data_IF_106358394054
#
_entry.id   IF_106358394054
#
_cell.length_a   1.000
_cell.length_b   1.000
_cell.length_c   1.000
_cell.angle_alpha   90.00
_cell.angle_beta   90.00
_cell.angle_gamma   90.00
#
_symmetry.space_group_name_H-M   'P 1'
#
loop_
_entity.id
_entity.type
_entity.pdbx_description
1 polymer ?
#
# COMPACT_ATOMS: atom_id res chain seq x y z
N UNK A 1 18.15 3.37 17.64
CA UNK A 1 17.06 3.38 16.64
C UNK A 1 17.45 4.50 15.79
N UNK A 2 17.99 4.48 14.43
CA UNK A 2 18.61 5.89 14.10
C UNK A 2 16.82 6.38 13.52
N UNK A 3 17.02 7.38 13.60
CA UNK A 3 15.66 7.72 12.75
C UNK A 3 15.78 8.07 11.95
N UNK A 4 14.82 7.60 10.84
CA UNK A 4 14.76 7.69 9.42
C UNK A 4 14.96 9.05 9.25
N UNK A 5 15.79 9.61 7.96
CA UNK A 5 15.85 10.77 7.82
C UNK A 5 14.71 11.39 7.39
N UNK A 6 14.22 12.84 7.71
CA UNK A 6 13.00 13.36 8.11
C UNK A 6 12.60 13.87 6.58
N UNK A 7 13.10 13.54 5.94
CA UNK A 7 12.75 13.38 4.17
C UNK A 7 12.30 12.12 3.81
N UNK A 8 10.60 12.42 3.80
CA UNK A 8 10.03 11.29 2.90
C UNK A 8 10.12 10.71 1.89
N UNK A 9 9.62 9.94 1.10
CA UNK A 9 10.36 9.09 -0.22
C UNK A 9 9.37 8.47 -0.90
N UNK A 10 8.67 8.35 -2.42
CA UNK A 10 7.85 7.65 -2.48
C UNK A 10 7.89 6.16 -2.20
N UNK A 11 7.10 5.11 -2.24
CA UNK A 11 6.59 3.73 -1.76
C UNK A 11 7.05 3.87 -0.21
N UNK A 12 7.50 4.78 0.79
CA UNK A 12 7.50 4.17 2.27
C UNK A 12 6.13 4.03 2.43
N UNK A 13 6.16 2.99 3.41
CA UNK A 13 4.96 2.41 3.88
C UNK A 13 4.76 3.44 5.22
N UNK A 14 3.17 3.69 5.77
CA UNK A 14 3.19 4.58 6.86
C UNK A 14 1.68 3.31 7.74
N UNK A 15 2.59 2.95 8.58
CA UNK A 15 1.20 2.05 9.98
C UNK A 15 1.14 2.83 10.51
N UNK A 16 0.00 3.87 10.71
CA UNK A 16 -0.53 4.72 12.17
C UNK A 16 -0.89 3.67 13.06
N UNK A 17 -0.93 3.94 14.48
CA UNK A 17 -1.04 3.53 15.20
C UNK A 17 -2.88 4.25 16.13
N UNK A 18 -3.48 3.50 16.63
CA UNK A 18 -4.98 3.60 16.66
C UNK A 18 -6.10 2.25 16.96
N UNK A 19 -7.06 2.54 17.53
CA UNK A 19 -8.36 2.17 18.26
C UNK A 19 -8.39 0.69 16.92
N UNK A 20 -8.07 1.29 16.02
CA UNK A 20 -7.74 0.64 14.42
C UNK A 20 -6.76 1.12 13.94
N UNK A 21 -5.64 0.29 13.93
CA UNK A 21 -4.45 0.64 13.01
C UNK A 21 -4.73 0.89 11.50
N UNK A 22 -4.10 1.72 10.60
CA UNK A 22 -4.57 2.14 9.13
C UNK A 22 -2.64 1.91 8.80
N UNK A 23 -2.75 1.99 7.62
CA UNK A 23 -1.59 2.02 6.24
C UNK A 23 -1.96 3.00 5.73
N UNK A 24 -1.02 2.90 5.15
CA UNK A 24 -0.61 4.38 3.89
C UNK A 24 0.53 3.84 3.02
N UNK A 25 0.55 4.18 1.84
CA UNK A 25 1.76 4.74 1.14
C UNK A 25 2.02 6.15 0.72
N UNK A 26 3.06 6.51 0.94
CA UNK A 26 3.95 7.68 0.42
C UNK A 26 3.77 7.65 -0.95
N UNK A 27 3.40 9.42 -1.30
CA UNK A 27 3.72 9.60 -2.84
C UNK A 27 4.31 10.98 -2.73
N UNK A 28 5.47 11.28 -3.74
CA UNK A 28 5.36 12.59 -3.92
C UNK A 28 4.64 12.98 -5.45
N UNK A 29 4.16 14.44 -5.05
CA UNK A 29 3.41 14.81 -5.61
C UNK A 29 3.79 16.38 -6.43
N UNK A 30 4.31 16.46 -7.06
CA UNK A 30 4.74 18.29 -7.52
C UNK A 30 3.70 19.12 -7.31
N UNK A 31 3.54 20.15 -6.38
CA UNK A 31 2.55 21.37 -5.84
C UNK A 31 3.22 22.27 -6.60
N UNK A 32 2.12 23.15 -7.06
CA UNK A 32 2.82 24.32 -7.42
C UNK A 32 2.51 25.40 -6.57
N UNK A 33 3.24 26.30 -5.95
CA UNK A 33 2.50 26.94 -4.93
C UNK A 33 3.33 28.65 -5.69
N UNK A 34 2.56 29.60 -5.11
CA UNK A 34 3.26 30.93 -5.97
C UNK A 34 4.68 30.80 -5.97
N UNK A 35 5.33 30.31 -5.29
CA UNK A 35 6.83 30.53 -4.69
C UNK A 35 7.75 29.57 -4.97
N UNK A 36 6.96 28.72 -6.32
CA UNK A 36 7.79 28.00 -6.88
C UNK A 36 6.77 26.55 -6.80
N UNK A 37 7.42 25.20 -7.65
CA UNK A 37 7.18 24.10 -7.45
C UNK A 37 7.95 23.63 -6.47
N UNK A 38 7.11 22.78 -5.22
CA UNK A 38 7.61 21.91 -4.56
C UNK A 38 7.29 20.24 -4.63
N UNK A 39 7.83 19.69 -4.01
CA UNK A 39 7.24 18.17 -3.80
C UNK A 39 6.34 18.44 -2.19
N UNK A 40 5.35 18.18 -2.19
CA UNK A 40 4.65 17.84 -1.21
C UNK A 40 4.15 16.31 -0.92
N UNK A 41 4.48 15.86 0.02
CA UNK A 41 4.42 14.32 0.52
C UNK A 41 2.72 14.34 0.66
N UNK A 42 2.61 13.23 -0.12
CA UNK A 42 1.34 12.84 0.27
C UNK A 42 0.66 11.23 0.10
N UNK A 43 -0.08 10.90 0.64
CA UNK A 43 -0.44 9.52 1.18
C UNK A 43 -1.62 9.24 0.21
N UNK A 44 -1.41 7.82 -0.73
CA UNK A 44 -2.50 7.30 -0.95
C UNK A 44 -2.79 5.93 0.42
N UNK A 45 -3.98 5.58 0.87
CA UNK A 45 -4.59 4.83 1.46
C UNK A 45 -5.82 4.88 1.41
N UNK A 46 -6.34 3.48 1.19
CA UNK A 46 -7.54 2.62 0.69
C UNK A 46 -8.82 2.67 2.33
N UNK A 47 -9.40 4.01 1.95
CA UNK A 47 -10.35 4.17 3.71
C UNK A 47 -11.96 3.24 3.21
N UNK A 48 -12.95 3.43 4.26
CA UNK A 48 -14.26 3.19 4.41
C UNK A 48 -14.88 1.90 4.56
N UNK A 49 -13.75 1.42 5.69
CA UNK A 49 -14.31 0.65 7.25
C UNK A 49 -15.06 1.78 8.02
N UNK A 50 -16.29 1.42 8.58
CA UNK A 50 -17.46 2.54 9.27
C UNK A 50 -17.50 3.66 9.10
N UNK A 51 -17.73 4.19 7.97
CA UNK A 51 -17.91 5.36 8.19
C UNK A 51 -19.73 5.06 7.15
N UNK A 52 -20.83 6.09 7.46
CA UNK A 52 -21.67 6.05 7.22
C UNK A 52 -22.14 6.63 5.54
N UNK A 53 -21.44 7.15 5.11
CA UNK A 53 -20.80 8.15 3.95
C UNK A 53 -20.39 7.02 2.67
N UNK A 54 -20.59 7.50 1.60
CA UNK A 54 -20.05 6.30 0.35
C UNK A 54 -18.73 6.22 0.61
N UNK A 55 -18.15 4.77 0.32
CA UNK A 55 -16.89 4.50 0.78
C UNK A 55 -16.19 4.94 -0.22
N UNK A 56 -15.14 5.65 -0.43
CA UNK A 56 -14.39 5.98 -1.08
C UNK A 56 -13.57 5.02 -1.12
N UNK A 57 -12.79 4.77 -2.80
CA UNK A 57 -11.97 3.23 -2.39
C UNK A 57 -10.84 3.96 -1.49
N UNK A 58 -10.07 4.03 -2.22
CA UNK A 58 -8.34 4.86 -2.29
C UNK A 58 -8.96 5.87 -2.67
N UNK A 59 -8.16 6.91 -1.63
CA UNK A 59 -8.46 8.17 -1.58
C UNK A 59 -6.77 8.78 -1.38
N UNK A 60 -6.74 9.89 -1.30
CA UNK A 60 -5.33 10.87 -1.32
C UNK A 60 -5.59 11.63 -0.22
N UNK A 61 -4.22 11.88 0.63
CA UNK A 61 -4.32 12.70 2.26
C UNK A 61 -3.26 13.59 2.12
N UNK A 62 -3.10 14.09 2.77
CA UNK A 62 -1.68 14.58 3.61
C UNK A 62 -1.42 13.71 3.91
N UNK A 63 0.01 13.64 4.70
CA UNK A 63 0.93 12.97 4.93
C UNK A 63 0.58 13.16 6.70
N UNK A 64 0.73 14.03 7.02
CA UNK A 64 0.31 14.49 8.24
C UNK A 64 -0.69 14.10 9.33
N UNK A 65 -2.19 13.57 8.16
CA UNK A 65 -2.84 13.34 8.84
C UNK A 65 -3.62 12.02 9.50
N UNK A 66 -2.18 10.96 8.89
CA UNK A 66 -2.34 10.03 9.01
C UNK A 66 -2.34 9.66 10.58
N UNK A 67 -1.84 10.64 11.67
CA UNK A 67 -1.69 10.69 13.18
C UNK A 67 -0.14 9.83 13.53
N UNK A 68 -0.10 9.49 14.99
CA UNK A 68 1.27 8.71 15.56
C UNK A 68 1.56 7.13 14.53
N UNK A 69 2.29 6.85 14.83
CA UNK A 69 2.81 5.07 14.02
C UNK A 69 4.33 4.89 13.83
N UNK A 70 4.45 4.24 12.69
CA UNK A 70 5.81 3.76 12.21
C UNK A 70 5.85 4.14 10.56
N UNK A 71 7.12 4.69 10.11
CA UNK A 71 7.24 4.70 8.61
C UNK A 71 8.39 3.43 8.56
N UNK A 72 8.53 2.40 7.55
CA UNK A 72 9.00 1.55 7.22
C UNK A 72 9.19 2.61 5.58
N UNK A 73 10.85 1.96 5.72
CA UNK A 73 11.73 2.21 4.35
C UNK A 73 12.21 1.19 3.76
N UNK A 74 12.00 1.08 2.52
CA UNK A 74 13.19 -0.51 2.07
C UNK A 74 14.56 0.39 1.67
N UNK A 75 15.28 -0.37 2.50
CA UNK A 75 16.88 -0.15 2.68
C UNK A 75 17.96 0.10 1.37
N UNK A 76 17.49 -0.21 0.20
CA UNK A 76 17.90 -0.72 -1.11
C UNK A 76 17.32 -0.65 -2.58
N UNK A 77 16.03 0.26 -2.21
CA UNK A 77 15.14 0.62 -3.08
C UNK A 77 15.58 2.06 -4.25
N UNK A 78 15.78 1.57 -5.34
CA UNK A 78 16.08 2.67 -5.90
C UNK A 78 15.49 3.79 -6.70
N UNK A 79 15.40 5.08 -7.56
CA UNK A 79 14.11 5.90 -7.45
C UNK A 79 13.66 4.86 -8.82
N UNK A 80 13.61 4.51 -9.41
CA UNK A 80 13.27 3.53 -10.85
C UNK A 80 12.02 2.56 -9.76
N UNK A 81 12.59 2.21 -8.88
CA UNK A 81 11.66 1.01 -8.40
C UNK A 81 10.86 1.84 -7.36
N UNK A 82 11.17 2.86 -6.87
CA UNK A 82 10.18 3.89 -5.89
C UNK A 82 8.70 4.57 -6.87
N UNK A 83 9.68 4.82 -8.16
CA UNK A 83 8.43 5.06 -9.02
C UNK A 83 7.94 4.44 -9.36
N UNK A 84 7.94 3.19 -9.33
CA UNK A 84 7.61 2.46 -9.88
C UNK A 84 5.98 1.42 -9.06
N UNK A 85 6.61 1.63 -7.92
CA UNK A 85 5.33 1.92 -6.93
C UNK A 85 4.43 2.62 -6.89
N UNK A 86 5.09 3.81 -6.96
CA UNK A 86 4.32 5.27 -6.65
C UNK A 86 3.16 5.40 -8.28
N UNK A 87 3.47 4.58 -9.40
CA UNK A 87 2.65 4.81 -10.40
C UNK A 87 1.70 3.38 -10.26
N UNK A 88 2.28 2.03 -9.81
CA UNK A 88 1.31 1.13 -9.39
C UNK A 88 0.39 1.29 -8.50
N UNK A 89 0.62 2.50 -7.12
CA UNK A 89 -0.55 3.38 -6.56
C UNK A 89 -1.65 3.89 -7.14
N UNK A 90 -0.70 4.84 -7.86
CA UNK A 90 -1.86 5.54 -8.72
C UNK A 90 -2.44 5.01 -9.54
N UNK A 91 -2.38 3.99 -10.47
CA UNK A 91 -3.22 2.94 -11.07
C UNK A 91 -4.21 2.34 -10.14
N UNK A 92 -3.61 1.70 -9.23
CA UNK A 92 -5.07 1.09 -7.94
C UNK A 92 -6.00 2.22 -7.60
N UNK A 93 -5.15 3.71 -7.62
CA UNK A 93 -6.13 4.71 -7.15
C UNK A 93 -7.40 4.65 -8.33
N UNK A 94 -6.42 5.09 -9.11
CA UNK A 94 -7.59 5.27 -10.94
C UNK A 94 -8.66 4.33 -10.68
N UNK A 95 -8.01 3.10 -11.08
CA UNK A 95 -8.80 1.87 -11.11
C UNK A 95 -9.83 1.40 -9.67
N UNK A 96 -10.32 2.49 -8.72
CA UNK A 96 -10.86 2.13 -7.50
C UNK A 96 -12.37 2.95 -7.79
N UNK A 97 -13.01 2.06 -7.20
CA UNK A 97 -14.65 3.12 -7.53
C UNK A 97 -15.17 2.95 -6.17
N UNK A 98 -16.41 4.52 -5.90
CA UNK A 98 -16.84 4.76 -5.00
C UNK A 98 -18.67 3.60 -5.12
N UNK A 99 -18.50 2.46 -4.24
CA UNK A 99 -19.64 1.97 -3.87
C UNK A 99 -20.24 1.50 -2.68
N UNK A 100 -21.47 1.10 -2.69
CA UNK A 100 -22.28 0.64 -1.55
C UNK A 100 -21.68 -0.48 -0.07
N UNK A 101 -22.44 -0.76 0.60
CA UNK A 101 -22.26 -1.18 2.13
C UNK A 101 -22.24 -2.30 2.16
N UNK A 102 -21.41 -3.32 1.18
CA UNK A 102 -22.11 -4.89 1.40
C UNK A 102 -20.52 -5.59 0.92
N UNK A 103 -19.99 -6.18 1.99
CA UNK A 103 -19.10 -7.37 2.27
C UNK A 103 -17.99 -6.99 2.69
N UNK A 104 -17.88 -6.47 4.07
CA UNK A 104 -17.06 -6.63 5.44
C UNK A 104 -16.98 -7.85 6.26
N UNK A 105 -17.34 -9.22 5.84
CA UNK A 105 -17.21 -10.33 6.46
C UNK A 105 -16.15 -12.13 5.86
N UNK A 106 -15.07 -12.40 6.32
CA UNK A 106 -14.71 -13.25 5.27
C UNK A 106 -12.96 -12.95 5.24
N UNK A 107 -12.61 -12.25 5.82
CA UNK A 107 -10.86 -12.29 6.01
C UNK A 107 -9.95 -13.45 7.12
N UNK A 108 -11.58 -13.96 7.90
CA UNK A 108 -10.06 -15.08 8.79
C UNK A 108 -9.89 -15.94 8.79
N UNK A 109 -10.58 -16.84 7.28
CA UNK A 109 -10.37 -18.07 7.12
C UNK A 109 -9.45 -18.19 5.66
N UNK A 110 -7.75 -17.82 6.16
CA UNK A 110 -6.72 -17.88 5.29
C UNK A 110 -5.34 -17.90 5.94
N UNK A 111 -4.73 -18.00 5.05
CA UNK A 111 -2.91 -17.70 5.22
C UNK A 111 -3.37 -17.00 4.88
N UNK A 112 -1.90 -16.28 5.88
CA UNK A 112 -1.51 -14.90 6.10
C UNK A 112 -0.40 -14.61 4.74
N UNK A 113 0.19 -15.76 4.35
CA UNK A 113 1.43 -16.14 3.79
C UNK A 113 1.17 -16.20 2.11
N UNK A 114 1.92 -15.45 1.25
CA UNK A 114 1.47 -15.49 0.07
C UNK A 114 1.92 -17.05 -0.79
N UNK A 115 0.75 -17.65 -1.06
CA UNK A 115 0.72 -19.34 -1.60
C UNK A 115 -0.02 -18.78 -3.29
N UNK A 116 -0.51 -19.91 -3.63
CA UNK A 116 -1.37 -20.35 -5.19
C UNK A 116 -2.33 -19.22 -4.82
N UNK A 117 -3.12 -19.35 -3.87
CA UNK A 117 -4.21 -19.49 -3.93
C UNK A 117 -4.32 -17.05 -3.90
N UNK A 118 -3.17 -16.66 -3.32
CA UNK A 118 -2.63 -15.05 -3.24
C UNK A 118 -2.02 -14.68 -4.72
N UNK A 119 -1.44 -15.34 -4.96
CA UNK A 119 -0.98 -15.64 -6.61
C UNK A 119 -2.65 -15.56 -7.47
N UNK A 120 -3.23 -16.39 -7.59
CA UNK A 120 -4.27 -16.23 -8.55
C UNK A 120 -4.85 -15.18 -8.05
N UNK A 121 -5.21 -14.50 -6.84
CA UNK A 121 -5.78 -13.50 -6.77
C UNK A 121 -5.36 -11.85 -7.41
N UNK A 122 -3.24 -12.30 -7.02
CA UNK A 122 -2.87 -10.96 -7.84
C UNK A 122 -2.81 -10.74 -8.87
N UNK A 123 -2.70 -11.74 -9.93
CA UNK A 123 -3.10 -12.06 -11.41
C UNK A 123 -4.41 -11.40 -11.72
N UNK A 124 -5.39 -11.79 -10.79
CA UNK A 124 -6.91 -11.32 -11.16
C UNK A 124 -6.82 -9.93 -11.29
N UNK A 125 -6.12 -9.28 -10.32
CA UNK A 125 -5.58 -7.69 -10.39
C UNK A 125 -4.94 -7.02 -11.54
N UNK A 126 -3.69 -8.11 -11.51
CA UNK A 126 -3.12 -7.11 -12.80
C UNK A 126 -3.80 -7.33 -13.87
N UNK A 127 -4.89 -8.39 -14.37
CA UNK A 127 -5.16 -8.83 -15.43
C UNK A 127 -6.13 -7.01 -15.22
N UNK A 128 -7.31 -6.80 -14.35
CA UNK A 128 -8.25 -5.78 -14.21
C UNK A 128 -7.96 -5.18 -14.78
N UNK A 129 -6.73 -4.55 -14.57
CA UNK A 129 -5.97 -3.28 -14.01
C UNK A 129 -4.94 -3.37 -15.80
N UNK A 130 -5.36 -3.96 -16.62
CA UNK A 130 -4.74 -3.75 -18.09
C UNK A 130 -5.69 -3.65 -19.12
N UNK A 131 -7.39 -4.14 -19.04
CA UNK A 131 -8.59 -3.51 -19.23
C UNK A 131 -9.05 -1.99 -19.85
N UNK A 132 -9.05 -1.05 -20.67
CA UNK A 132 -9.16 0.22 -21.11
C UNK A 132 -10.53 0.76 -19.56
N UNK A 133 -11.56 -0.37 -19.24
CA UNK A 133 -12.45 -0.05 -18.62
C UNK A 133 -12.05 -0.15 -17.21
N UNK A 134 -11.07 0.61 -16.31
CA UNK A 134 -10.16 0.23 -15.29
C UNK A 134 -11.37 0.28 -14.01
N UNK A 135 -12.04 1.05 -14.12
CA UNK A 135 -13.20 2.31 -12.94
C UNK A 135 -14.13 0.80 -12.74
N UNK A 136 -13.22 0.39 -11.17
CA UNK A 136 -13.95 -0.40 -9.99
C UNK A 136 -13.62 -2.23 -10.73
N UNK A 137 -12.12 -1.58 -10.86
CA UNK A 137 -11.25 -3.07 -10.99
C UNK A 137 -10.91 -3.05 -9.34
N UNK A 138 -10.81 -2.35 -8.74
CA UNK A 138 -10.64 -2.87 -7.12
C UNK A 138 -11.77 -2.63 -6.67
N UNK A 139 -12.47 -3.55 -5.70
CA UNK A 139 -13.54 -3.21 -4.90
C UNK A 139 -13.11 -3.63 -3.57
N UNK A 140 -13.44 -2.61 -2.11
CA UNK A 140 -13.22 -3.13 -1.13
C UNK A 140 -12.10 -3.50 -0.45
N UNK A 141 -11.12 -2.81 -0.91
CA UNK A 141 -9.93 -2.86 -0.50
C UNK A 141 -9.44 -3.04 0.62
N UNK A 142 -8.79 -3.09 1.67
CA UNK A 142 -8.37 -3.25 3.17
C UNK A 142 -7.14 -2.09 3.15
N UNK A 143 -6.64 -0.99 3.61
CA UNK A 143 -5.55 -0.11 3.85
C UNK A 143 -4.15 -1.59 3.93
N UNK A 144 -4.36 -1.88 4.58
CA UNK A 144 -2.92 -3.23 4.03
C UNK A 144 -2.91 -4.13 2.93
N UNK A 145 -4.24 -4.45 2.76
CA UNK A 145 -4.62 -5.00 0.94
C UNK A 145 -4.06 -4.08 0.04
N UNK A 146 -4.05 -3.03 -0.10
CA UNK A 146 -3.73 -1.54 -0.82
C UNK A 146 -2.06 -1.70 -0.71
N UNK A 147 -1.98 -1.56 0.20
CA UNK A 147 -0.16 -1.21 0.28
C UNK A 147 0.65 -2.62 -0.17
N UNK A 148 0.07 -3.41 0.08
CA UNK A 148 0.87 -4.99 0.05
C UNK A 148 0.39 -5.07 -1.98
N UNK A 149 -0.63 -5.30 -2.34
CA UNK A 149 -0.81 -4.70 -3.73
C UNK A 149 -0.21 -4.11 -4.59
N UNK A 150 0.07 -2.78 -4.27
CA UNK A 150 0.98 -2.23 -4.70
C UNK A 150 2.43 -2.50 -4.82
N UNK A 151 2.92 -2.72 -3.58
CA UNK A 151 4.48 -3.70 -4.24
C UNK A 151 4.24 -4.77 -4.77
N UNK A 152 3.36 -5.67 -4.49
CA UNK A 152 3.25 -6.97 -5.31
C UNK A 152 3.23 -6.95 -6.89
N UNK A 153 2.38 -5.59 -7.46
CA UNK A 153 2.22 -5.97 -8.69
C UNK A 153 3.34 -4.81 -9.23
N UNK A 154 4.23 -4.26 -7.95
CA UNK A 154 5.37 -3.20 -8.64
C UNK A 154 6.52 -4.11 -9.10
N UNK A 155 6.43 -5.43 -8.16
CA UNK A 155 7.46 -6.79 -8.35
C UNK A 155 7.56 -8.01 -8.65
N UNK A 156 6.16 -8.04 -9.34
CA UNK A 156 5.67 -9.55 -9.39
C UNK A 156 5.92 -9.98 -10.62
N UNK A 157 7.15 -11.63 -10.66
CA UNK A 157 8.09 -12.19 -11.38
C UNK A 157 6.57 -13.27 -11.67
N UNK A 158 6.15 -13.77 -12.70
CA UNK A 158 5.16 -14.69 -13.08
C UNK A 158 5.63 -15.75 -13.40
N UNK A 159 7.03 -15.87 -13.79
CA UNK A 159 7.58 -17.29 -13.77
C UNK A 159 7.75 -17.93 -12.32
N UNK A 160 7.54 -17.27 -11.18
CA UNK A 160 7.50 -17.66 -9.50
C UNK A 160 6.32 -17.65 -9.09
N UNK A 161 5.30 -18.27 -9.56
CA UNK A 161 4.34 -18.78 -8.48
C UNK A 161 4.19 -18.44 -7.47
N UNK A 162 4.76 -18.81 -6.48
CA UNK A 162 4.82 -19.00 -4.95
C UNK A 162 5.97 -18.60 -4.49
N UNK A 163 7.11 -18.30 -4.82
CA UNK A 163 8.61 -17.87 -4.13
C UNK A 163 9.17 -16.86 -4.71
N UNK A 164 8.33 -15.54 -4.76
CA UNK A 164 8.97 -14.26 -5.60
C UNK A 164 10.54 -14.33 -5.02
N UNK A 165 11.46 -13.54 -6.18
CA UNK A 165 13.20 -13.81 -6.10
C UNK A 165 13.18 -11.85 -5.53
N UNK A 166 12.36 -11.30 -5.69
CA UNK A 166 12.56 -10.07 -5.60
C UNK A 166 12.21 -9.46 -3.98
N UNK A 167 13.19 -9.06 -3.43
CA UNK A 167 12.94 -8.62 -1.80
C UNK A 167 12.30 -7.45 -1.60
N UNK A 168 11.80 -6.52 -3.15
CA UNK A 168 11.07 -5.68 -2.26
C UNK A 168 9.19 -6.52 -2.67
N UNK A 169 9.31 -7.36 -3.06
CA UNK A 169 7.82 -8.00 -3.05
C UNK A 169 7.47 -8.66 -1.93
N UNK A 170 6.23 -7.97 -0.89
CA UNK A 170 5.71 -8.44 0.09
C UNK A 170 5.18 -9.38 0.16
N UNK A 171 5.74 -10.56 0.83
CA UNK A 171 5.46 -11.95 0.77
C UNK A 171 4.19 -12.43 1.66
N UNK A 172 2.86 -11.66 1.16
CA UNK A 172 1.84 -11.89 2.90
C UNK A 172 0.61 -11.74 1.45
N UNK A 173 -0.49 -12.77 1.98
CA UNK A 173 -1.49 -12.94 1.76
C UNK A 173 -2.57 -11.30 1.31
N UNK A 174 -2.52 -11.00 0.78
CA UNK A 174 -3.04 -9.00 0.84
C UNK A 174 -4.47 -8.96 1.08
N UNK A 175 -5.13 -9.97 0.67
CA UNK A 175 -6.62 -10.36 1.07
C UNK A 175 -7.03 -10.95 3.06
N UNK A 176 -5.62 -11.41 3.66
CA UNK A 176 -5.87 -12.16 4.42
C UNK A 176 -4.83 -11.08 5.80
N UNK A 177 -4.16 -10.25 5.32
CA UNK A 177 -3.02 -9.15 6.10
C UNK A 177 -3.84 -7.95 6.60
N UNK A 178 -3.66 -7.98 7.91
CA UNK A 178 -4.11 -6.79 8.68
C UNK A 178 -2.78 -6.22 8.47
N UNK A 179 -3.03 -4.71 9.23
CA UNK A 179 -1.93 -3.93 9.48
C UNK A 179 -1.10 -4.36 10.45
N UNK A 180 -1.28 -5.18 11.34
CA UNK A 180 -0.39 -5.98 12.40
C UNK A 180 0.32 -6.87 11.61
N UNK A 181 -0.07 -7.88 10.59
CA UNK A 181 0.35 -8.83 9.88
C UNK A 181 1.77 -7.72 8.94
N UNK A 182 1.12 -6.43 8.33
CA UNK A 182 2.48 -6.09 7.68
C UNK A 182 3.04 -5.65 8.16
N UNK A 183 2.79 -4.93 9.26
CA UNK A 183 3.73 -4.13 10.76
C UNK A 183 4.54 -5.06 10.95
N UNK A 184 4.48 -6.74 11.56
CA UNK A 184 5.26 -8.05 11.89
C UNK A 184 6.14 -8.41 10.08
N UNK A 185 5.66 -8.45 9.34
CA UNK A 185 6.50 -8.75 8.16
C UNK A 185 8.14 -7.74 8.20
N UNK A 186 6.98 -6.27 7.87
CA UNK A 186 8.38 -5.48 7.52
C UNK A 186 9.53 -5.51 9.05
N UNK A 187 9.12 -5.39 10.35
CA UNK A 187 10.37 -5.95 11.09
C UNK A 187 10.55 -7.11 11.34
N UNK A 188 10.50 -8.20 10.84
CA UNK A 188 10.81 -9.40 10.54
C UNK A 188 11.97 -9.44 9.43
N UNK A 189 11.86 -8.45 8.30
CA UNK A 189 12.26 -8.42 7.40
C UNK A 189 13.17 -7.21 7.28
N UNK A 190 14.25 -6.72 8.55
CA UNK A 190 14.69 -5.77 8.58
C UNK A 190 16.15 -5.43 8.02
N UNK A 191 16.59 -6.43 7.17
CA UNK A 191 17.68 -6.28 6.15
C UNK A 191 17.63 -5.83 4.65
N UNK A 192 15.89 -5.60 4.79
CA UNK A 192 15.37 -5.57 3.72
C UNK A 192 14.63 -3.95 4.28
N UNK A 193 13.69 -3.63 5.32
CA UNK A 193 13.42 -2.73 5.41
C UNK A 193 13.58 -2.23 6.89
N UNK A 194 13.74 -0.68 6.77
CA UNK A 194 14.51 0.28 7.84
C UNK A 194 12.84 0.67 8.88
N UNK A 195 12.97 0.49 9.56
CA UNK A 195 11.61 1.29 10.26
C UNK A 195 12.29 2.55 11.36
N UNK A 196 11.08 3.48 10.96
CA UNK A 196 11.44 4.73 11.84
C UNK A 196 9.84 5.63 12.66
N UNK A 197 10.08 6.44 13.57
CA UNK A 197 9.07 7.07 14.15
C UNK A 197 8.07 7.19 13.11
N UNK A 198 6.96 7.80 13.09
CA UNK A 198 6.02 8.99 12.58
C UNK A 198 5.22 9.33 13.52
N UNK A 199 5.02 10.67 13.30
CA UNK A 199 5.59 11.60 12.25
C UNK A 199 7.01 11.56 13.02
N UNK A 200 8.35 12.43 11.99
CA UNK A 200 9.74 11.74 12.36
C UNK A 200 9.88 13.19 13.35
#
# INVERSE_FOLDING_TARGET
>A
MVSLSPAYRPGDIIIADGTVSHCAIVIGEKVKYSSGVRTDWMVLHASGFGSEQPRDGIKKGDVVNMGKGRLFRARAMSDAQAQLVQETALRLHKASSSYGTARAVFAWAGSTGFGTGAFGRLQKYKERLSHTEHQGAVKNVFCSEFVILCYQLAFLDEAQKTRQANPLFINLDAKHSYPKHLRQYLRTNATIWEEGEFPP
#
